data_IF_768411219294
#
_entry.id   IF_768411219294
#
_cell.length_a   1.000
_cell.length_b   1.000
_cell.length_c   1.000
_cell.angle_alpha   90.00
_cell.angle_beta   90.00
_cell.angle_gamma   90.00
#
_symmetry.space_group_name_H-M   'P 1'
#
loop_
_entity.id
_entity.type
_entity.pdbx_description
1 polymer ?
#
# COMPACT_ATOMS: atom_id res chain seq x y z
N UNK A 1 23.53 -0.34 7.55
CA UNK A 1 22.62 -0.82 7.21
C UNK A 1 21.73 0.29 6.15
N UNK A 2 21.55 1.39 6.21
CA UNK A 2 20.93 2.32 5.16
C UNK A 2 21.61 2.98 3.69
N UNK A 3 22.75 3.48 4.26
CA UNK A 3 23.84 3.49 2.85
C UNK A 3 24.10 1.81 1.68
N UNK A 4 23.13 0.70 2.52
CA UNK A 4 23.43 -0.39 1.81
C UNK A 4 22.42 -0.57 0.95
N UNK A 5 21.08 0.14 1.45
CA UNK A 5 20.16 0.07 1.25
C UNK A 5 19.34 1.12 -0.28
N UNK A 6 20.24 2.39 0.31
CA UNK A 6 20.15 3.47 -0.73
C UNK A 6 20.84 3.27 -1.97
N UNK A 7 22.17 2.87 -1.99
CA UNK A 7 22.93 2.03 -2.94
C UNK A 7 22.44 1.04 -3.90
N UNK A 8 21.80 0.03 -3.09
CA UNK A 8 20.75 -0.75 -4.25
C UNK A 8 19.42 -0.06 -5.09
N UNK A 9 19.13 0.90 -4.83
CA UNK A 9 18.21 1.37 -5.08
C UNK A 9 18.35 2.61 -6.26
N UNK A 10 19.92 2.79 -6.25
CA UNK A 10 20.28 4.17 -6.42
C UNK A 10 19.66 5.41 -6.03
N UNK A 11 19.76 5.20 -4.91
CA UNK A 11 19.03 5.95 -4.31
C UNK A 11 20.14 7.04 -3.26
N UNK A 12 20.40 8.50 -3.13
CA UNK A 12 20.69 9.56 -1.81
C UNK A 12 20.15 8.72 -0.39
N UNK A 13 20.73 8.61 0.30
CA UNK A 13 21.35 7.99 1.83
C UNK A 13 19.83 8.83 2.24
N UNK A 14 19.68 10.41 1.92
CA UNK A 14 19.01 11.47 2.52
C UNK A 14 17.68 11.19 2.40
N UNK A 15 17.76 10.79 1.06
CA UNK A 15 16.11 10.82 0.29
C UNK A 15 15.51 9.03 0.98
N UNK A 16 16.31 7.85 1.16
CA UNK A 16 15.72 7.04 1.18
C UNK A 16 15.32 7.25 2.73
N UNK A 17 16.12 7.68 3.60
CA UNK A 17 15.90 8.32 4.98
C UNK A 17 14.47 8.71 5.03
N UNK A 18 14.49 10.14 4.26
CA UNK A 18 13.18 10.92 4.37
C UNK A 18 12.07 10.03 3.72
N UNK A 19 12.31 9.26 2.61
CA UNK A 19 10.80 7.98 2.57
C UNK A 19 10.70 7.34 3.55
N UNK A 20 11.56 6.37 4.34
CA UNK A 20 11.30 5.61 4.93
C UNK A 20 10.56 6.57 6.47
N UNK A 21 11.16 7.85 6.58
CA UNK A 21 10.09 8.44 7.64
C UNK A 21 8.60 8.77 7.12
N UNK A 22 8.46 8.76 6.17
CA UNK A 22 6.87 9.56 5.42
C UNK A 22 6.33 8.29 5.44
N UNK A 23 7.13 7.37 5.41
CA UNK A 23 6.50 5.44 5.63
C UNK A 23 5.92 5.47 7.00
N UNK A 24 7.01 5.55 7.80
CA UNK A 24 6.75 5.33 9.17
C UNK A 24 5.40 6.20 9.92
N UNK A 25 5.31 7.35 9.08
CA UNK A 25 4.52 8.59 10.00
C UNK A 25 2.94 8.08 9.00
N UNK A 26 2.82 7.25 7.85
CA UNK A 26 1.46 7.25 7.44
C UNK A 26 1.38 5.43 8.12
N UNK A 27 2.29 4.58 8.29
CA UNK A 27 2.22 3.52 9.35
C UNK A 27 1.49 3.52 10.70
N UNK A 28 1.29 4.77 10.97
CA UNK A 28 1.22 5.51 12.37
C UNK A 28 -0.20 6.02 12.01
N UNK A 29 -0.38 6.87 11.00
CA UNK A 29 -1.97 7.30 10.34
C UNK A 29 -3.00 6.36 10.35
N UNK A 30 -2.35 5.32 9.51
CA UNK A 30 -2.97 4.03 9.02
C UNK A 30 -3.28 2.72 9.26
N UNK A 31 -2.81 2.33 10.73
CA UNK A 31 -2.82 1.14 11.16
C UNK A 31 -2.80 0.15 10.54
N UNK A 32 -2.05 -0.92 10.11
CA UNK A 32 -2.70 -1.87 8.94
C UNK A 32 -2.24 -1.42 7.43
N UNK A 33 -1.04 -0.62 7.39
CA UNK A 33 -0.87 -0.31 6.22
C UNK A 33 0.85 -0.54 6.30
N UNK A 34 1.79 -0.82 4.90
CA UNK A 34 2.39 -0.82 5.23
C UNK A 34 3.04 -0.91 3.35
N UNK A 35 4.52 -0.89 3.16
CA UNK A 35 5.02 -0.57 2.47
C UNK A 35 6.00 -1.39 2.25
N UNK A 36 6.01 -2.02 0.67
CA UNK A 36 6.90 -2.88 0.13
C UNK A 36 7.29 -2.50 -1.47
N UNK A 37 8.08 -3.37 -1.94
CA UNK A 37 8.61 -2.86 -3.44
C UNK A 37 7.75 -3.65 -4.58
N UNK A 38 7.03 -3.26 -5.81
CA UNK A 38 6.00 -3.74 -6.40
C UNK A 38 6.61 -2.95 -7.84
N UNK A 39 5.56 -3.73 -8.66
CA UNK A 39 5.97 -3.64 -10.14
C UNK A 39 6.25 -1.71 -10.85
N UNK A 40 5.62 -0.74 -10.14
CA UNK A 40 5.31 0.35 -10.31
C UNK A 40 6.40 1.14 -9.23
N UNK A 41 7.47 0.39 -8.66
CA UNK A 41 8.50 0.85 -7.61
C UNK A 41 7.82 1.10 -5.88
N UNK A 42 7.53 1.92 -4.70
CA UNK A 42 6.66 1.88 -3.96
C UNK A 42 5.67 1.44 -3.40
N UNK A 43 5.15 0.24 -2.95
CA UNK A 43 3.76 -0.14 -2.94
C UNK A 43 3.26 -0.09 -1.67
N UNK A 44 1.94 0.24 -1.07
CA UNK A 44 1.56 0.59 -0.30
C UNK A 44 0.42 -1.17 -0.15
N UNK A 45 0.56 -1.65 1.09
CA UNK A 45 0.02 -3.09 1.10
C UNK A 45 -0.67 -2.95 2.61
N UNK A 46 -1.41 -4.22 3.09
CA UNK A 46 -2.06 -4.98 4.09
C UNK A 46 -1.03 -5.51 4.83
N UNK A 47 -0.91 -5.00 5.90
CA UNK A 47 0.30 -5.41 7.07
C UNK A 47 -0.09 -6.68 7.48
N UNK A 48 0.65 -7.96 7.83
CA UNK A 48 -0.13 -9.25 7.94
C UNK A 48 -0.60 -10.05 6.69
N UNK A 49 -0.96 -9.16 5.50
CA UNK A 49 -1.16 -9.74 4.13
C UNK A 49 0.05 -9.55 3.21
N UNK A 50 -0.20 -10.05 2.07
CA UNK A 50 0.18 -10.06 1.10
C UNK A 50 -0.14 -9.43 -0.38
N UNK A 51 -1.56 -8.78 -0.08
CA UNK A 51 -2.30 -8.03 -0.95
C UNK A 51 -2.23 -6.18 -0.57
N UNK A 52 -2.21 -6.17 -1.81
CA UNK A 52 -1.34 -4.58 -2.21
C UNK A 52 -3.22 -3.72 -1.95
N UNK A 53 -3.02 -1.98 -1.64
CA UNK A 53 -4.00 -1.59 -1.28
C UNK A 53 -5.32 -1.47 -2.12
N UNK A 54 -4.20 -1.28 -4.03
CA UNK A 54 -5.08 -1.58 -4.73
C UNK A 54 -5.89 -2.65 -5.43
N UNK A 55 -5.77 -3.80 -4.91
CA UNK A 55 -6.39 -5.28 -4.95
C UNK A 55 -7.22 -4.98 -3.86
N UNK A 56 -7.77 -5.09 -2.62
CA UNK A 56 -8.66 -4.09 -1.90
C UNK A 56 -9.66 -3.30 -2.73
N UNK A 57 -9.06 -1.97 -3.60
CA UNK A 57 -9.79 -1.07 -4.10
C UNK A 57 -10.62 -2.25 -5.08
N UNK A 58 -9.93 -2.99 -5.80
CA UNK A 58 -10.69 -3.86 -7.29
C UNK A 58 -11.71 -4.29 -6.48
N UNK A 59 -11.53 -5.44 -5.73
CA UNK A 59 -12.67 -5.72 -4.69
C UNK A 59 -13.25 -5.21 -4.15
N UNK A 60 -13.20 -4.62 -3.82
CA UNK A 60 -14.49 -3.41 -2.99
C UNK A 60 -15.47 -2.87 -4.05
N UNK A 61 -14.84 -2.18 -5.21
CA UNK A 61 -15.44 -2.07 -6.66
C UNK A 61 -15.79 -3.19 -7.36
N UNK A 62 -15.91 -4.34 -7.17
CA UNK A 62 -16.70 -5.37 -7.42
C UNK A 62 -18.30 -5.78 -6.87
N UNK A 63 -17.68 -5.84 -5.35
CA UNK A 63 -18.65 -6.56 -4.22
C UNK A 63 -19.29 -5.71 -3.72
N UNK A 64 -19.10 -3.94 -4.14
CA UNK A 64 -20.05 -2.62 -3.50
C UNK A 64 -19.95 -2.11 -2.01
N UNK A 65 -19.40 -3.15 -1.36
CA UNK A 65 -19.16 -2.87 -0.08
C UNK A 65 -18.00 -3.09 1.27
N UNK A 66 -18.16 -2.65 2.37
CA UNK A 66 -16.83 -3.32 3.22
C UNK A 66 -16.93 -4.32 3.51
N UNK A 67 -18.30 -4.85 3.83
CA UNK A 67 -18.78 -6.42 4.77
C UNK A 67 -18.05 -7.25 3.97
N UNK A 68 -18.38 -7.22 2.03
CA UNK A 68 -18.27 -8.73 1.36
C UNK A 68 -16.89 -8.29 0.94
N UNK A 69 -15.92 -7.50 0.79
CA UNK A 69 -14.86 -7.52 0.50
C UNK A 69 -13.98 -8.07 1.86
N UNK A 70 -14.56 -7.63 2.89
CA UNK A 70 -13.78 -8.05 4.27
C UNK A 70 -14.44 -9.86 4.41
N UNK A 71 -15.64 -10.37 4.09
CA UNK A 71 -15.67 -11.88 3.59
C UNK A 71 -15.05 -12.75 2.28
N UNK A 72 -14.74 -11.46 1.49
CA UNK A 72 -14.19 -11.97 0.14
C UNK A 72 -12.54 -12.22 0.59
N UNK A 73 -11.76 -11.65 1.44
CA UNK A 73 -10.56 -11.44 1.86
C UNK A 73 -10.33 -12.51 3.50
N UNK A 74 -11.06 -12.69 4.29
CA UNK A 74 -11.36 -13.27 5.48
C UNK A 74 -11.03 -12.88 6.26
N UNK A 75 -11.44 -11.09 6.03
CA UNK A 75 -10.45 -10.64 7.15
C UNK A 75 -11.30 -9.67 8.30
N UNK A 76 -10.88 -8.73 9.32
CA UNK A 76 -11.73 -8.35 10.24
C UNK A 76 -12.14 -6.73 8.88
N UNK A 77 -13.43 -6.99 9.11
CA UNK A 77 -13.78 -5.63 8.20
C UNK A 77 -13.27 -3.86 8.52
N UNK A 78 -12.20 -3.98 10.02
CA UNK A 78 -11.54 -2.39 9.88
C UNK A 78 -10.22 -2.64 9.01
N UNK A 79 -9.91 -3.17 9.08
CA UNK A 79 -8.57 -3.74 7.88
C UNK A 79 -9.13 -3.35 6.43
N UNK A 80 -10.14 -3.72 5.95
CA UNK A 80 -10.67 -3.35 4.74
C UNK A 80 -10.74 -1.32 4.57
N UNK A 81 -11.82 -1.06 5.95
CA UNK A 81 -11.89 0.07 6.09
C UNK A 81 -10.47 1.27 6.04
N UNK A 82 -9.63 0.49 6.84
CA UNK A 82 -8.12 1.15 6.54
C UNK A 82 -7.69 1.41 5.73
N UNK A 83 -7.42 0.08 4.83
CA UNK A 83 -7.21 0.25 3.33
C UNK A 83 -7.54 1.32 2.71
N UNK A 84 -9.12 1.26 2.57
CA UNK A 84 -10.41 1.88 1.80
C UNK A 84 -9.73 3.93 2.10
N UNK A 85 -9.10 4.10 3.68
CA UNK A 85 -8.80 5.43 4.29
C UNK A 85 -7.76 5.68 3.82
N UNK A 86 -6.62 4.87 3.30
CA UNK A 86 -5.33 5.00 2.69
C UNK A 86 -6.08 5.49 1.61
N UNK A 87 -6.43 4.72 0.79
CA UNK A 87 -6.69 4.64 -1.10
C UNK A 87 -7.21 6.22 -1.07
N UNK A 88 -8.24 6.57 -0.31
CA UNK A 88 -9.04 8.05 -0.59
C UNK A 88 -8.10 9.54 -0.23
N UNK A 89 -7.26 9.23 0.71
CA UNK A 89 -6.06 10.19 0.83
C UNK A 89 -4.74 10.12 -0.76
N UNK A 90 -4.71 9.07 -0.93
CA UNK A 90 -3.75 8.66 -2.05
C UNK A 90 -4.32 8.30 -3.27
N UNK A 91 -5.13 8.26 -4.04
CA UNK A 91 -6.16 7.73 -4.87
C UNK A 91 -4.92 7.72 -6.55
N UNK A 92 -4.14 9.19 -6.61
CA UNK A 92 -3.37 8.79 -7.88
C UNK A 92 -2.40 7.64 -7.45
N UNK A 93 -1.46 7.71 -6.52
CA UNK A 93 -0.76 6.97 -6.46
C UNK A 93 -1.43 5.28 -6.34
N UNK A 94 -2.68 4.95 -5.45
CA UNK A 94 -2.99 3.52 -5.98
C UNK A 94 -3.73 3.23 -7.40
N UNK A 95 -3.47 4.03 -7.99
CA UNK A 95 -4.01 3.98 -9.56
C UNK A 95 -2.96 4.01 -10.21
N UNK A 96 -2.14 4.65 -10.35
CA UNK A 96 -0.43 4.59 -10.62
C UNK A 96 0.20 2.83 -10.48
N UNK A 97 -0.19 2.88 -9.05
CA UNK A 97 0.37 1.17 -8.57
C UNK A 97 -0.56 0.42 -9.17
N UNK A 98 -1.77 0.04 -9.37
CA UNK A 98 -2.67 -0.85 -10.26
C UNK A 98 -2.02 -0.71 -11.69
N UNK A 99 -1.85 0.20 -12.33
CA UNK A 99 -1.59 0.28 -13.60
C UNK A 99 -0.42 0.07 -13.91
N UNK A 100 0.83 -0.28 -13.20
CA UNK A 100 2.10 -0.53 -13.09
C UNK A 100 2.11 -2.33 -12.89
N UNK A 101 0.74 -2.88 -12.26
CA UNK A 101 1.14 -3.97 -12.39
C UNK A 101 -0.10 -4.71 -13.10
N UNK A 102 -0.77 -4.64 -13.40
CA UNK A 102 -2.09 -4.93 -14.27
C UNK A 102 -1.67 -4.29 -16.02
N UNK A 103 -0.34 -3.23 -16.09
CA UNK A 103 -0.38 -3.23 -17.52
C UNK A 103 0.57 -4.23 -17.83
N UNK A 104 1.18 -5.28 -18.38
CA UNK A 104 2.06 -6.10 -19.11
C UNK A 104 0.55 -6.94 -20.12
#
# INVERSE_FOLDING_TARGET
LLARQAKRRHLEVSTLSSLYLQEKALEEEYPGIGFRDGAGGREAYVLGHRVAVWEVMDVLHEVKTVAKAADHFRWPPALVRCATAFAKSFLTEIEQQRRAEVGT
#
